data_IF_600017352689
#
_entry.id   IF_600017352689
#
_cell.length_a   1.000
_cell.length_b   1.000
_cell.length_c   1.000
_cell.angle_alpha   90.00
_cell.angle_beta   90.00
_cell.angle_gamma   90.00
#
_symmetry.space_group_name_H-M   'P 1'
#
loop_
_entity.id
_entity.type
_entity.pdbx_description
1 polymer ?
#
# COMPACT_ATOMS: atom_id res chain seq x y z
N UNK A 1 -26.21 -24.66 3.86
CA UNK A 1 -27.51 -23.68 3.19
C UNK A 1 -26.34 -22.62 3.34
N UNK A 2 -27.18 -21.59 2.33
CA UNK A 2 -27.25 -20.31 2.09
C UNK A 2 -27.91 -19.00 2.53
N UNK A 3 -27.48 -18.39 3.92
CA UNK A 3 -28.27 -17.37 4.34
C UNK A 3 -28.18 -16.04 3.85
N UNK A 4 -29.07 -15.64 3.37
CA UNK A 4 -29.08 -14.11 2.94
C UNK A 4 -29.98 -13.13 3.77
N UNK A 5 -29.65 -11.79 3.93
CA UNK A 5 -30.21 -10.94 4.68
C UNK A 5 -31.09 -9.91 4.65
N UNK A 6 -30.98 -9.73 2.99
CA UNK A 6 -31.94 -8.82 2.34
C UNK A 6 -32.75 -9.61 1.21
N UNK A 7 -33.77 -9.28 1.56
CA UNK A 7 -35.23 -9.37 0.80
C UNK A 7 -35.00 -9.70 -0.82
N UNK A 8 -34.52 -8.03 -1.19
CA UNK A 8 -34.41 -8.43 -3.07
C UNK A 8 -33.14 -9.42 -3.26
N UNK A 9 -32.47 -9.50 -2.88
CA UNK A 9 -30.45 -10.06 -3.42
C UNK A 9 -31.48 -11.63 -3.06
N UNK A 10 -32.46 -12.33 -2.02
CA UNK A 10 -32.56 -13.37 -1.63
C UNK A 10 -33.65 -13.84 -2.95
N UNK A 11 -34.71 -13.17 -3.20
CA UNK A 11 -35.62 -13.16 -4.41
C UNK A 11 -34.21 -13.16 -5.62
N UNK A 12 -33.47 -12.58 -6.19
CA UNK A 12 -32.65 -12.46 -7.50
C UNK A 12 -32.10 -13.60 -7.21
N UNK A 13 -31.63 -14.35 -6.58
CA UNK A 13 -30.64 -15.54 -6.14
C UNK A 13 -31.48 -16.72 -6.61
N UNK A 14 -32.43 -16.86 -5.48
CA UNK A 14 -33.65 -18.04 -6.21
C UNK A 14 -34.19 -17.77 -7.67
N UNK A 15 -34.17 -16.72 -8.66
CA UNK A 15 -34.57 -16.39 -9.72
C UNK A 15 -33.31 -17.12 -10.24
N UNK A 16 -32.08 -16.65 -10.21
CA UNK A 16 -30.96 -17.00 -10.86
C UNK A 16 -30.82 -18.79 -10.39
N UNK A 17 -30.98 -19.32 -9.35
CA UNK A 17 -31.01 -20.84 -8.86
C UNK A 17 -31.83 -21.48 -9.86
N UNK A 18 -33.07 -21.29 -10.07
CA UNK A 18 -34.31 -21.64 -11.25
C UNK A 18 -33.67 -21.81 -12.17
N UNK A 19 -33.38 -20.91 -12.90
CA UNK A 19 -32.39 -21.25 -14.09
C UNK A 19 -31.19 -22.10 -14.25
N UNK A 20 -30.06 -22.09 -13.45
CA UNK A 20 -28.81 -23.08 -13.55
C UNK A 20 -29.03 -24.21 -13.08
N UNK A 21 -29.70 -24.69 -11.72
CA UNK A 21 -29.76 -25.64 -11.26
C UNK A 21 -30.74 -25.64 -9.83
N UNK A 22 -31.92 -25.69 -10.41
CA UNK A 22 -33.66 -25.48 -9.36
C UNK A 22 -33.01 -26.34 -7.92
N UNK A 23 -32.13 -27.73 -8.20
CA UNK A 23 -32.35 -28.87 -6.73
C UNK A 23 -31.39 -27.88 -5.60
N UNK A 24 -30.63 -27.00 -5.78
CA UNK A 24 -30.36 -26.20 -4.49
C UNK A 24 -30.95 -24.76 -4.29
N UNK A 25 -32.21 -24.42 -4.61
CA UNK A 25 -33.32 -23.24 -4.37
C UNK A 25 -33.26 -23.89 -3.00
N UNK A 26 -33.98 -24.91 -2.67
CA UNK A 26 -33.84 -25.27 -1.09
C UNK A 26 -33.06 -25.17 -0.39
N UNK A 27 -31.90 -24.96 -0.38
CA UNK A 27 -30.91 -24.41 -0.11
C UNK A 27 -30.61 -22.44 0.58
N UNK A 28 -31.07 -22.37 -0.03
CA UNK A 28 -31.20 -20.72 0.20
C UNK A 28 -32.40 -20.48 1.28
N UNK A 29 -32.03 -19.78 1.71
CA UNK A 29 -33.15 -19.45 3.29
C UNK A 29 -32.82 -17.47 3.45
N UNK A 30 -33.72 -16.95 3.46
CA UNK A 30 -33.91 -15.47 4.08
C UNK A 30 -33.62 -15.26 5.62
N UNK A 31 -32.42 -15.05 6.03
CA UNK A 31 -32.30 -14.67 7.32
C UNK A 31 -33.31 -13.51 7.88
N UNK A 32 -33.92 -14.03 8.75
CA UNK A 32 -34.74 -12.80 9.54
C UNK A 32 -34.58 -12.81 10.59
N UNK A 33 -33.78 -12.89 11.71
CA UNK A 33 -33.88 -12.58 12.80
C UNK A 33 -32.70 -10.75 12.99
N UNK A 34 -33.40 -10.25 13.83
CA UNK A 34 -33.19 -8.75 14.41
C UNK A 34 -30.96 -8.79 14.35
N UNK A 35 -30.48 -9.48 14.95
CA UNK A 35 -28.89 -9.45 14.92
C UNK A 35 -28.32 -9.62 14.06
N UNK A 36 -27.35 -8.81 13.29
CA UNK A 36 -26.86 -8.61 12.42
C UNK A 36 -26.20 -10.40 12.10
N UNK A 37 -26.35 -10.81 10.48
CA UNK A 37 -25.75 -12.13 10.33
C UNK A 37 -24.51 -12.47 10.71
N UNK A 38 -23.59 -11.78 10.53
CA UNK A 38 -22.11 -12.29 11.13
C UNK A 38 -22.02 -12.08 12.42
N UNK A 39 -22.44 -11.03 13.31
CA UNK A 39 -22.33 -11.18 14.68
C UNK A 39 -22.78 -12.31 15.29
N UNK A 40 -24.33 -13.17 14.55
CA UNK A 40 -24.99 -14.44 15.15
C UNK A 40 -23.68 -15.15 14.92
N UNK A 41 -23.10 -15.47 13.88
CA UNK A 41 -22.18 -16.66 13.53
C UNK A 41 -20.85 -16.34 14.45
N UNK A 42 -20.92 -15.52 15.23
CA UNK A 42 -19.26 -14.68 15.63
C UNK A 42 -18.52 -14.76 14.48
N UNK A 43 -18.30 -14.34 13.28
CA UNK A 43 -17.21 -14.15 12.43
C UNK A 43 -16.99 -12.63 12.18
N UNK A 44 -17.73 -11.62 12.51
CA UNK A 44 -17.12 -10.07 12.71
C UNK A 44 -15.55 -9.89 12.70
N UNK A 45 -15.25 -10.70 13.91
CA UNK A 45 -13.66 -10.28 14.21
C UNK A 45 -12.76 -10.96 13.52
N UNK A 46 -13.22 -11.97 12.30
CA UNK A 46 -12.38 -12.84 11.02
C UNK A 46 -12.16 -12.14 10.62
N UNK A 47 -13.52 -11.68 10.27
CA UNK A 47 -13.06 -10.73 9.29
C UNK A 47 -12.63 -9.09 9.09
N UNK A 48 -12.68 -8.76 10.37
CA UNK A 48 -11.83 -7.43 10.56
C UNK A 48 -10.45 -7.82 10.38
N UNK A 49 -9.55 -9.49 11.05
CA UNK A 49 -8.50 -9.71 11.31
C UNK A 49 -8.15 -9.71 9.35
N UNK A 50 -9.62 -9.77 8.02
CA UNK A 50 -8.06 -9.90 7.11
C UNK A 50 -7.86 -8.67 6.51
N UNK A 51 -8.12 -7.53 7.52
CA UNK A 51 -7.39 -5.98 7.43
C UNK A 51 -6.03 -5.94 7.91
N UNK A 52 -5.74 -6.63 9.13
CA UNK A 52 -4.76 -6.72 9.57
C UNK A 52 -3.91 -7.14 9.26
N UNK A 53 -2.20 -6.66 9.30
CA UNK A 53 -0.75 -7.81 8.97
C UNK A 53 -0.50 -8.53 9.55
N UNK A 54 -1.28 -8.45 10.29
CA UNK A 54 -0.56 -9.53 11.93
C UNK A 54 -1.76 -10.70 12.47
N UNK A 55 -1.59 -11.80 11.98
CA UNK A 55 -3.00 -12.86 12.44
C UNK A 55 -2.44 -13.82 13.47
N UNK A 56 -3.39 -14.22 14.64
CA UNK A 56 -3.13 -14.78 16.08
C UNK A 56 -3.38 -16.47 15.75
N UNK A 57 -2.22 -17.04 15.95
CA UNK A 57 -2.31 -18.67 16.08
C UNK A 57 -2.97 -19.15 16.92
N UNK A 58 -3.76 -20.42 17.47
CA UNK A 58 -3.93 -21.27 18.50
C UNK A 58 -3.13 -21.06 19.61
N UNK A 59 -2.43 -21.52 19.34
CA UNK A 59 -1.02 -21.78 19.88
C UNK A 59 -0.41 -20.44 21.20
N UNK A 60 -0.80 -19.06 20.30
CA UNK A 60 -0.25 -17.88 20.52
C UNK A 60 1.25 -17.28 19.81
N UNK A 61 1.58 -18.55 18.68
CA UNK A 61 2.08 -17.94 17.70
C UNK A 61 1.49 -16.60 17.14
N UNK A 62 1.75 -16.31 15.88
CA UNK A 62 1.16 -15.25 15.02
C UNK A 62 2.03 -15.71 13.51
N UNK A 63 1.31 -15.25 12.73
CA UNK A 63 1.49 -14.64 11.21
C UNK A 63 1.81 -13.54 10.73
N UNK A 64 2.63 -12.80 10.10
CA UNK A 64 2.86 -11.54 9.59
C UNK A 64 2.55 -11.73 8.27
N UNK A 65 1.87 -11.15 7.50
CA UNK A 65 1.99 -11.05 6.13
C UNK A 65 2.05 -9.41 5.26
N UNK A 66 2.88 -9.28 4.28
CA UNK A 66 3.19 -8.45 4.13
C UNK A 66 3.23 -8.42 2.58
N UNK A 67 2.39 -7.93 1.49
CA UNK A 67 2.06 -7.94 0.27
C UNK A 67 3.30 -6.42 -0.09
N UNK A 68 4.40 -7.34 -0.94
CA UNK A 68 4.92 -5.75 -2.03
C UNK A 68 4.62 -5.80 -3.13
N UNK A 69 5.01 -5.48 -3.55
CA UNK A 69 5.16 -4.89 -5.37
C UNK A 69 5.19 -6.06 -6.57
N UNK A 70 5.88 -6.73 -6.12
CA UNK A 70 6.13 -8.30 -6.90
C UNK A 70 5.75 -9.54 -6.34
N UNK A 71 5.81 -9.55 -4.35
CA UNK A 71 5.40 -10.61 -4.30
C UNK A 71 4.87 -10.03 -2.59
N UNK A 72 3.98 -11.47 -2.23
CA UNK A 72 3.86 -11.72 -0.65
C UNK A 72 5.05 -12.22 -0.20
N UNK A 73 5.25 -11.59 1.17
CA UNK A 73 6.16 -11.86 2.28
C UNK A 73 5.33 -12.16 3.54
N UNK A 74 5.57 -13.49 4.03
CA UNK A 74 4.65 -14.30 4.90
C UNK A 74 6.10 -14.80 6.35
N UNK A 75 5.96 -13.96 7.47
CA UNK A 75 6.83 -14.43 8.67
C UNK A 75 6.00 -14.97 9.53
N UNK A 76 6.56 -16.13 10.18
CA UNK A 76 6.10 -17.04 11.19
C UNK A 76 7.24 -17.02 12.60
N UNK A 77 5.87 -16.69 13.66
CA UNK A 77 6.78 -16.42 14.74
C UNK A 77 5.68 -17.08 16.26
N UNK A 78 6.76 -17.94 17.01
CA UNK A 78 6.07 -18.66 18.21
C UNK A 78 5.52 -17.68 19.14
N UNK A 79 5.45 -16.61 19.33
CA UNK A 79 5.70 -15.32 20.23
C UNK A 79 6.23 -16.09 21.64
N UNK A 80 5.68 -15.63 23.07
CA UNK A 80 6.17 -15.13 24.23
C UNK A 80 5.93 -17.12 24.71
N UNK A 81 5.73 -17.96 24.18
CA UNK A 81 5.39 -19.62 24.51
C UNK A 81 6.32 -20.45 24.96
N UNK A 82 8.02 -19.46 24.76
CA UNK A 82 8.92 -20.78 24.45
C UNK A 82 9.48 -21.33 25.78
N UNK A 83 8.85 -22.30 26.75
CA UNK A 83 9.76 -23.08 27.37
C UNK A 83 10.98 -23.91 26.94
N UNK A 84 12.33 -23.41 27.68
CA UNK A 84 13.32 -23.59 26.70
C UNK A 84 13.98 -24.99 26.66
N UNK A 85 13.14 -25.68 26.99
CA UNK A 85 13.60 -27.05 26.61
C UNK A 85 12.60 -27.69 25.51
N UNK A 86 11.78 -26.92 25.22
CA UNK A 86 11.22 -27.76 23.65
C UNK A 86 10.83 -26.69 22.81
N UNK A 87 12.20 -26.22 22.17
CA UNK A 87 12.28 -24.95 21.22
C UNK A 87 11.82 -25.57 19.66
N UNK A 88 12.42 -26.52 19.47
CA UNK A 88 12.16 -27.76 17.82
C UNK A 88 10.92 -27.97 18.22
N UNK A 89 10.28 -28.51 18.95
CA UNK A 89 8.87 -28.98 19.17
C UNK A 89 7.61 -27.71 19.00
N UNK A 90 7.89 -26.83 19.91
CA UNK A 90 7.35 -25.74 19.77
C UNK A 90 7.51 -25.32 18.33
N UNK A 91 9.00 -25.25 17.76
CA UNK A 91 8.71 -24.57 16.33
C UNK A 91 8.24 -25.07 15.12
N UNK A 92 7.88 -26.58 15.51
CA UNK A 92 7.10 -27.79 14.55
C UNK A 92 5.98 -27.52 14.83
N UNK A 93 5.22 -27.27 15.65
CA UNK A 93 3.79 -26.71 15.77
C UNK A 93 3.30 -25.93 15.64
N UNK A 94 3.82 -24.92 15.80
CA UNK A 94 3.64 -23.36 15.17
C UNK A 94 3.85 -23.60 13.87
N UNK A 95 4.80 -24.26 13.05
CA UNK A 95 4.89 -23.89 11.53
C UNK A 95 3.27 -24.76 10.81
N UNK A 96 3.00 -25.61 11.60
CA UNK A 96 1.77 -26.52 11.06
C UNK A 96 0.72 -25.67 11.27
N UNK A 97 0.22 -24.72 12.44
CA UNK A 97 -0.69 -24.27 12.06
C UNK A 97 -0.65 -22.77 11.71
N UNK A 98 0.62 -22.36 11.25
CA UNK A 98 0.50 -21.65 10.56
C UNK A 98 0.36 -22.06 9.22
N UNK A 99 0.83 -23.15 8.84
CA UNK A 99 0.73 -23.66 7.21
C UNK A 99 -0.72 -23.75 6.72
N UNK A 100 -1.79 -23.88 8.04
CA UNK A 100 -2.69 -24.30 7.82
C UNK A 100 -3.86 -22.53 7.56
N UNK A 101 -3.63 -21.64 8.46
CA UNK A 101 -3.92 -20.78 8.31
C UNK A 101 -3.59 -19.44 7.64
N UNK A 102 -2.19 -19.85 6.75
CA UNK A 102 -1.65 -18.63 6.17
C UNK A 102 -2.84 -19.56 4.31
N UNK A 103 -2.58 -20.98 4.51
CA UNK A 103 -3.35 -21.19 3.41
C UNK A 103 -5.19 -20.91 3.37
N UNK A 104 -5.86 -20.15 4.82
CA UNK A 104 -6.87 -19.69 4.63
C UNK A 104 -7.09 -18.05 4.20
N UNK A 105 -6.07 -17.58 4.78
CA UNK A 105 -5.60 -15.94 4.88
C UNK A 105 -5.37 -15.90 3.36
N UNK A 106 -4.43 -16.87 2.21
CA UNK A 106 -4.72 -16.41 0.80
C UNK A 106 -5.56 -16.36 0.19
N UNK A 107 -7.16 -17.12 0.74
CA UNK A 107 -8.00 -17.69 0.58
C UNK A 107 -9.12 -16.01 0.91
N UNK A 108 -9.15 -15.74 2.23
CA UNK A 108 -9.85 -14.44 2.41
C UNK A 108 -8.94 -13.80 1.70
N UNK A 109 -8.01 -13.10 1.94
CA UNK A 109 -7.34 -11.70 1.25
C UNK A 109 -6.99 -11.68 -0.53
N UNK A 110 -7.57 -12.86 -0.99
CA UNK A 110 -7.56 -13.39 -2.44
C UNK A 110 -6.36 -12.66 -3.17
N UNK A 111 -5.12 -13.32 -2.33
CA UNK A 111 -3.98 -13.08 -2.24
C UNK A 111 -3.10 -13.49 -3.40
N UNK A 112 -2.59 -13.29 -4.37
CA UNK A 112 -2.17 -14.14 -5.45
C UNK A 112 -0.75 -13.74 -6.11
N UNK A 113 0.10 -14.23 -7.23
CA UNK A 113 1.16 -14.08 -7.69
C UNK A 113 2.26 -15.31 -6.46
N UNK A 114 3.38 -14.55 -6.45
CA UNK A 114 4.72 -14.67 -5.98
C UNK A 114 4.48 -14.85 -4.53
N UNK A 115 4.60 -15.94 -3.68
CA UNK A 115 4.15 -15.98 -2.23
C UNK A 115 5.38 -16.66 -1.49
N UNK A 116 6.03 -15.94 -0.51
CA UNK A 116 7.45 -16.57 -0.07
C UNK A 116 6.82 -16.68 1.55
N UNK A 117 7.16 -17.47 1.85
CA UNK A 117 6.65 -17.88 3.57
C UNK A 117 8.08 -18.38 4.25
N UNK A 118 8.53 -17.56 4.99
CA UNK A 118 9.79 -17.82 6.27
C UNK A 118 9.27 -18.60 7.12
N UNK A 119 9.29 -20.11 7.10
CA UNK A 119 8.99 -20.55 8.33
C UNK A 119 9.96 -20.78 9.67
N UNK A 120 9.42 -20.50 10.91
CA UNK A 120 10.98 -21.10 12.17
C UNK A 120 11.46 -22.33 12.00
N UNK A 121 13.13 -21.90 11.97
CA UNK A 121 14.13 -23.06 11.67
C UNK A 121 13.46 -24.38 12.33
N UNK A 122 13.64 -25.30 11.51
CA UNK A 122 13.42 -27.04 11.93
C UNK A 122 15.14 -27.83 11.52
N UNK A 123 15.44 -28.57 12.67
CA UNK A 123 16.29 -29.24 11.81
C UNK A 123 15.87 -30.65 11.11
N UNK A 124 14.98 -31.20 11.33
CA UNK A 124 14.65 -32.61 10.83
C UNK A 124 13.91 -32.35 9.66
N UNK A 125 14.14 -33.06 8.60
CA UNK A 125 13.50 -32.84 7.48
C UNK A 125 12.55 -33.45 6.97
N UNK A 126 11.81 -34.29 7.90
CA UNK A 126 10.53 -34.52 8.60
C UNK A 126 9.67 -33.57 8.62
N UNK A 127 9.72 -32.79 9.67
CA UNK A 127 8.90 -32.03 10.17
C UNK A 127 8.69 -31.11 8.93
N UNK A 128 10.13 -30.63 8.21
CA UNK A 128 9.99 -29.69 6.51
C UNK A 128 8.86 -29.98 5.80
N UNK A 129 8.70 -31.94 5.40
CA UNK A 129 8.63 -32.43 4.52
C UNK A 129 6.94 -32.38 5.05
N UNK A 130 6.52 -32.59 6.30
CA UNK A 130 5.14 -33.00 7.03
C UNK A 130 4.46 -31.17 6.97
N UNK A 131 5.12 -30.35 7.00
CA UNK A 131 4.47 -29.01 6.87
C UNK A 131 4.43 -28.35 5.38
N UNK A 132 5.02 -28.69 4.67
CA UNK A 132 4.34 -29.09 2.91
C UNK A 132 3.58 -29.51 2.63
N UNK A 133 3.50 -30.69 3.13
CA UNK A 133 2.27 -31.60 3.00
C UNK A 133 0.95 -31.24 3.79
N UNK A 134 0.65 -30.20 4.92
CA UNK A 134 -0.39 -29.78 5.70
C UNK A 134 -0.68 -28.51 4.94
N UNK A 135 0.33 -27.66 3.87
CA UNK A 135 0.18 -26.66 3.27
C UNK A 135 -0.58 -26.82 2.16
N UNK A 136 0.45 -27.80 1.13
CA UNK A 136 -0.75 -28.16 -0.15
C UNK A 136 -1.97 -28.81 -0.07
N UNK A 137 -1.99 -29.86 0.96
CA UNK A 137 -3.62 -30.29 1.47
C UNK A 137 -4.73 -29.27 1.87
N UNK A 138 -4.34 -28.24 2.43
CA UNK A 138 -5.04 -27.07 2.80
C UNK A 138 -5.17 -25.94 1.44
N UNK A 139 -4.69 -25.99 0.34
CA UNK A 139 -4.65 -25.18 -0.86
C UNK A 139 -5.24 -25.90 -1.67
N UNK A 140 -5.54 -27.52 -1.62
CA UNK A 140 -6.30 -27.66 -2.72
C UNK A 140 -8.12 -27.26 -2.64
N UNK A 141 -7.85 -26.99 -1.17
CA UNK A 141 -9.81 -26.51 -1.10
C UNK A 141 -9.76 -25.26 -1.43
N UNK A 142 -8.68 -24.26 -2.63
CA UNK A 142 -8.80 -23.73 -2.78
C UNK A 142 -9.63 -23.67 -4.54
N UNK A 143 -10.09 -22.91 -5.05
CA UNK A 143 -10.41 -22.54 -6.54
C UNK A 143 -9.36 -22.24 -6.70
N UNK A 144 -8.83 -21.52 -6.69
CA UNK A 144 -7.23 -20.98 -7.16
C UNK A 144 -6.19 -21.78 -7.55
N UNK A 145 -5.85 -22.31 -8.97
CA UNK A 145 -4.69 -22.84 -8.74
C UNK A 145 -3.68 -22.54 -7.80
N UNK A 146 -2.91 -23.70 -7.56
CA UNK A 146 -1.23 -23.05 -6.72
C UNK A 146 -0.26 -24.30 -7.00
N UNK A 147 0.59 -23.85 -6.88
CA UNK A 147 2.25 -24.89 -6.82
C UNK A 147 2.93 -24.23 -5.70
N UNK A 148 3.25 -25.50 -5.34
CA UNK A 148 3.82 -25.53 -4.21
C UNK A 148 5.19 -25.53 -4.41
N UNK A 149 6.48 -24.88 -4.02
CA UNK A 149 7.95 -25.60 -3.50
C UNK A 149 8.23 -25.99 -2.61
N UNK A 150 9.35 -26.51 -2.58
CA UNK A 150 10.54 -26.94 -1.29
C UNK A 150 10.46 -25.76 -0.35
N UNK A 151 11.01 -26.50 0.95
CA UNK A 151 11.26 -25.17 1.88
C UNK A 151 12.75 -25.27 0.64
N UNK A 152 13.31 -24.47 0.54
CA UNK A 152 14.99 -23.54 0.60
C UNK A 152 16.01 -24.26 1.15
N UNK A 153 16.91 -24.05 1.16
CA UNK A 153 18.28 -24.09 2.01
C UNK A 153 18.49 -22.66 3.09
N UNK A 154 17.32 -22.10 2.76
CA UNK A 154 17.21 -20.61 3.44
C UNK A 154 16.11 -20.51 4.41
N UNK A 155 15.58 -21.66 4.35
CA UNK A 155 14.39 -21.83 5.20
C UNK A 155 13.33 -21.18 4.66
N UNK A 156 13.27 -21.02 3.56
CA UNK A 156 12.21 -20.45 2.63
C UNK A 156 11.63 -20.81 1.84
N UNK A 157 9.81 -20.92 1.76
CA UNK A 157 9.04 -21.86 0.96
C UNK A 157 8.55 -21.04 0.01
N UNK A 158 8.73 -21.10 -0.96
CA UNK A 158 7.85 -20.50 -2.16
C UNK A 158 6.90 -21.39 -3.07
N UNK A 159 5.81 -20.17 -3.11
CA UNK A 159 4.33 -20.92 -3.79
C UNK A 159 3.45 -19.99 -4.89
N UNK A 160 3.56 -20.52 -5.87
CA UNK A 160 2.60 -19.66 -6.81
C UNK A 160 1.38 -19.34 -6.89
N UNK A 161 0.36 -18.53 -6.34
CA UNK A 161 -1.10 -19.15 -6.87
C UNK A 161 -1.49 -17.96 -7.56
N UNK A 162 -2.37 -18.72 -8.68
CA UNK A 162 -3.04 -17.67 -9.80
C UNK A 162 -4.16 -16.98 -9.19
N UNK A 163 -3.88 -15.40 -9.56
CA UNK A 163 -4.65 -14.63 -9.59
C UNK A 163 -6.28 -14.76 -9.95
N UNK A 164 -7.08 -14.58 -9.50
CA UNK A 164 -8.72 -14.89 -9.79
C UNK A 164 -9.67 -13.50 -10.02
N UNK A 165 -9.10 -12.90 -8.87
CA UNK A 165 -9.48 -11.54 -8.43
C UNK A 165 -8.83 -10.54 -8.65
N UNK A 166 -8.93 -8.89 -8.51
CA UNK A 166 -7.98 -8.47 -7.28
C UNK A 166 -7.83 -8.82 -5.64
N UNK A 167 -6.65 -8.66 -5.28
CA UNK A 167 -6.32 -8.81 -3.87
C UNK A 167 -7.86 -7.48 -3.28
N UNK A 168 -8.28 -7.91 -2.15
CA UNK A 168 -9.27 -7.11 -1.47
C UNK A 168 -8.97 -5.93 -0.91
N UNK A 169 -7.56 -5.69 -0.77
CA UNK A 169 -6.69 -4.43 -0.34
C UNK A 169 -6.96 -3.44 -1.57
N UNK A 170 -7.36 -3.86 -3.03
CA UNK A 170 -7.45 -2.99 -3.79
C UNK A 170 -8.66 -2.57 -3.99
N UNK A 171 -9.15 -1.00 -4.23
CA UNK A 171 -10.17 -0.51 -3.93
C UNK A 171 -11.23 -0.22 -2.71
N UNK A 172 -10.26 -0.79 -1.46
CA UNK A 172 -10.38 -0.38 -0.08
C UNK A 172 -9.09 0.38 1.00
N UNK A 173 -7.89 0.57 -0.29
CA UNK A 173 -7.15 1.48 0.53
C UNK A 173 -6.67 2.21 -0.59
N UNK A 174 -5.97 3.39 -0.13
CA UNK A 174 -5.44 4.47 -1.14
C UNK A 174 -3.82 4.15 -0.26
N UNK A 175 -2.93 4.66 -1.33
CA UNK A 175 -1.33 4.86 -0.63
C UNK A 175 -1.40 6.08 0.28
N UNK A 176 -0.69 5.51 1.38
CA UNK A 176 -0.16 6.25 2.74
C UNK A 176 0.47 7.82 2.02
N UNK A 177 -0.39 9.00 2.02
CA UNK A 177 0.05 10.39 1.60
C UNK A 177 1.34 10.88 2.02
N UNK A 178 1.64 10.47 3.60
CA UNK A 178 2.96 10.84 4.34
C UNK A 178 3.83 10.10 3.66
N UNK A 179 3.85 8.39 3.69
CA UNK A 179 5.15 7.34 2.81
C UNK A 179 5.32 7.08 1.73
N UNK A 180 3.96 7.55 1.03
CA UNK A 180 4.10 7.09 -0.39
C UNK A 180 4.05 5.37 -0.43
N UNK A 181 3.37 4.58 0.09
CA UNK A 181 3.48 3.47 0.39
C UNK A 181 5.56 2.95 0.88
N UNK A 182 6.42 3.31 1.47
CA UNK A 182 7.71 3.21 1.99
C UNK A 182 7.95 2.62 3.26
N UNK A 183 6.57 2.53 3.94
CA UNK A 183 5.95 2.05 4.90
C UNK A 183 6.72 3.14 6.22
N UNK A 184 7.81 3.85 6.45
CA UNK A 184 8.82 5.02 6.55
C UNK A 184 9.04 6.20 6.00
N UNK A 185 9.29 6.83 6.72
CA UNK A 185 9.34 8.43 6.70
C UNK A 185 10.87 9.01 7.27
N UNK A 186 11.31 9.82 6.81
CA UNK A 186 13.10 9.96 7.11
C UNK A 186 12.78 11.17 8.69
N UNK A 187 13.39 10.84 9.14
CA UNK A 187 13.76 11.61 10.72
C UNK A 187 13.62 13.00 10.64
N UNK A 188 13.47 14.15 11.20
CA UNK A 188 13.38 15.43 11.36
C UNK A 188 14.78 15.93 10.92
N UNK A 189 15.73 15.25 11.99
CA UNK A 189 17.39 15.70 12.01
C UNK A 189 18.05 15.59 9.88
N UNK A 190 17.27 14.02 9.68
CA UNK A 190 17.52 14.18 8.19
C UNK A 190 17.13 14.91 7.24
N UNK A 191 15.76 15.11 7.18
CA UNK A 191 15.00 16.41 6.55
C UNK A 191 15.60 17.43 6.49
N UNK A 192 15.69 18.33 7.78
CA UNK A 192 16.72 19.08 8.30
C UNK A 192 17.74 19.67 7.44
N UNK A 193 18.75 18.78 8.19
CA UNK A 193 19.87 18.77 6.85
C UNK A 193 19.94 18.55 5.16
N UNK A 194 19.04 18.17 5.00
CA UNK A 194 18.71 18.10 3.61
C UNK A 194 18.30 19.22 3.11
N UNK A 195 16.98 20.01 3.80
CA UNK A 195 16.54 21.36 3.40
C UNK A 195 18.12 22.87 3.91
N UNK A 196 18.57 22.56 4.64
CA UNK A 196 20.03 23.19 5.46
C UNK A 196 20.88 23.08 3.68
N UNK A 197 21.15 21.95 3.39
CA UNK A 197 21.84 21.96 1.88
C UNK A 197 21.20 22.03 1.08
N UNK A 198 19.89 21.88 0.55
CA UNK A 198 19.56 22.51 -0.71
C UNK A 198 19.53 24.50 -0.14
N UNK A 199 19.53 24.91 0.71
CA UNK A 199 19.88 26.46 1.44
C UNK A 199 21.12 26.62 0.66
N UNK A 200 21.82 26.08 0.85
CA UNK A 200 23.11 26.03 1.04
C UNK A 200 23.30 26.13 -0.91
N UNK A 201 23.62 25.11 -1.98
CA UNK A 201 23.27 25.09 -2.81
C UNK A 201 22.41 25.98 -3.55
N UNK A 202 21.30 26.59 -3.23
CA UNK A 202 20.98 27.25 -3.79
C UNK A 202 21.26 29.07 -3.93
N UNK A 203 21.73 29.46 -2.35
CA UNK A 203 23.06 30.74 -2.04
C UNK A 203 24.40 30.56 -2.86
N UNK A 204 24.88 29.57 -3.21
CA UNK A 204 26.39 29.39 -3.47
C UNK A 204 26.52 29.73 -4.82
N UNK A 205 25.35 30.09 -5.91
CA UNK A 205 25.14 30.77 -7.47
C UNK A 205 25.23 32.03 -7.19
N UNK A 206 25.48 33.00 -5.40
CA UNK A 206 25.61 34.31 -5.82
C UNK A 206 24.35 35.26 -6.67
N UNK A 207 23.75 34.41 -7.16
CA UNK A 207 22.29 35.40 -7.46
C UNK A 207 21.61 36.02 -6.60
N UNK A 208 21.30 34.61 -5.33
CA UNK A 208 20.44 35.17 -4.54
C UNK A 208 20.14 35.93 -3.31
N UNK A 209 19.40 37.00 -3.14
CA UNK A 209 19.28 37.64 -2.13
C UNK A 209 18.59 37.48 -1.31
N UNK A 210 17.63 36.69 -0.73
CA UNK A 210 16.78 36.02 0.07
C UNK A 210 16.15 34.57 -0.17
N UNK A 211 16.01 33.80 0.76
CA UNK A 211 15.24 32.48 0.98
C UNK A 211 14.23 32.37 1.80
N UNK A 212 13.21 32.29 1.11
CA UNK A 212 11.82 31.65 1.92
C UNK A 212 11.33 30.40 2.11
N UNK A 213 11.75 29.57 3.37
CA UNK A 213 10.76 28.35 3.63
C UNK A 213 9.67 28.01 4.51
N UNK A 214 8.73 27.31 3.82
CA UNK A 214 7.62 26.63 4.19
C UNK A 214 7.83 25.63 4.38
N UNK A 215 8.34 24.94 5.91
CA UNK A 215 8.74 23.29 5.70
C UNK A 215 7.25 22.68 6.98
N UNK A 216 7.82 21.45 7.38
CA UNK A 216 7.03 21.35 8.69
C UNK A 216 7.39 21.96 9.90
N UNK A 217 6.82 22.13 10.98
CA UNK A 217 6.85 22.33 11.90
C UNK A 217 7.65 22.01 12.99
N UNK A 218 7.78 20.60 12.88
CA UNK A 218 9.54 20.16 13.68
C UNK A 218 10.41 20.43 12.91
N UNK A 219 10.41 20.46 11.56
CA UNK A 219 11.85 20.40 10.52
C UNK A 219 11.63 22.23 10.86
N UNK A 220 11.10 23.48 10.61
CA UNK A 220 11.52 24.21 11.13
C UNK A 220 12.11 24.54 12.17
N UNK A 221 11.17 24.04 13.09
CA UNK A 221 11.59 24.32 14.51
C UNK A 221 12.81 23.82 14.70
N UNK A 222 13.58 22.40 14.12
CA UNK A 222 15.15 22.11 14.28
C UNK A 222 15.91 23.00 13.95
N UNK A 223 15.72 23.21 12.40
CA UNK A 223 16.53 24.16 11.87
C UNK A 223 16.99 25.45 12.50
N UNK A 224 16.03 26.37 13.42
CA UNK A 224 15.49 27.51 13.34
C UNK A 224 16.42 27.79 15.05
N UNK A 225 16.62 26.39 15.87
CA UNK A 225 17.18 26.26 17.09
C UNK A 225 18.58 25.43 17.17
N UNK A 226 18.53 23.96 16.17
CA UNK A 226 19.44 23.46 16.77
C UNK A 226 20.73 23.67 15.24
N UNK A 227 20.52 24.03 14.08
CA UNK A 227 21.12 24.38 13.00
C UNK A 227 21.23 25.78 13.18
N UNK A 228 21.11 26.94 14.24
CA UNK A 228 21.06 28.51 13.81
C UNK A 228 21.91 29.22 13.67
N UNK A 229 23.42 28.03 14.02
CA UNK A 229 24.15 28.94 13.72
C UNK A 229 25.08 28.20 12.74
N UNK A 230 24.51 27.43 11.80
CA UNK A 230 25.01 27.18 10.66
C UNK A 230 24.14 27.94 9.18
N UNK A 231 23.07 28.40 9.90
CA UNK A 231 21.90 29.42 8.97
C UNK A 231 22.81 30.67 9.17
N UNK A 232 22.91 31.16 10.69
CA UNK A 232 23.48 32.18 10.25
C UNK A 232 25.02 32.71 9.47
N UNK A 233 25.80 31.42 9.47
CA UNK A 233 27.06 31.32 8.35
C UNK A 233 26.38 31.40 7.47
N UNK A 234 25.19 31.05 6.87
CA UNK A 234 24.83 31.35 5.77
C UNK A 234 24.93 32.52 5.04
N UNK A 235 23.63 32.90 5.89
CA UNK A 235 23.41 34.42 6.01
C UNK A 235 24.72 35.33 5.82
N UNK A 236 25.41 35.62 6.67
CA UNK A 236 26.80 36.18 6.16
C UNK A 236 27.76 36.16 5.57
N UNK A 237 28.00 34.86 5.52
CA UNK A 237 29.12 34.40 4.28
C UNK A 237 28.46 34.93 2.59
N UNK A 238 27.34 34.87 2.48
CA UNK A 238 26.08 35.18 1.29
C UNK A 238 25.64 36.18 0.88
N UNK A 239 25.47 37.29 2.25
CA UNK A 239 25.11 38.35 1.99
C UNK A 239 23.26 38.11 2.05
N UNK A 240 22.97 37.08 2.04
CA UNK A 240 21.70 36.91 2.08
C UNK A 240 20.61 36.93 3.12
N UNK A 241 19.00 36.69 3.18
CA UNK A 241 18.25 36.79 4.63
C UNK A 241 17.53 35.08 4.04
N UNK A 242 17.51 34.29 5.40
CA UNK A 242 16.67 33.17 5.64
C UNK A 242 16.18 33.59 6.25
N UNK A 243 14.51 33.29 5.58
CA UNK A 243 13.57 33.50 6.47
C UNK A 243 13.46 31.91 6.60
N UNK A 244 12.41 31.11 7.47
CA UNK A 244 12.26 29.97 7.93
C UNK A 244 10.58 29.69 8.38
N UNK A 245 9.66 29.22 7.61
CA UNK A 245 8.24 29.43 8.85
C UNK A 245 7.52 28.01 8.60
N UNK A 246 7.32 27.60 9.92
CA UNK A 246 6.71 25.92 10.18
C UNK A 246 5.46 25.97 9.50
N UNK A 247 5.04 25.61 9.10
CA UNK A 247 3.54 25.33 8.75
C UNK A 247 2.80 23.66 9.19
N UNK A 248 1.96 23.62 9.90
CA UNK A 248 1.07 22.44 10.27
C UNK A 248 0.45 21.53 9.60
N UNK A 249 0.04 22.15 8.22
CA UNK A 249 -0.62 20.78 7.36
C UNK A 249 0.52 21.20 6.26
N UNK A 250 1.73 20.83 6.21
CA UNK A 250 2.95 20.19 5.48
C UNK A 250 3.23 18.83 5.80
N UNK A 251 3.64 18.06 5.35
CA UNK A 251 3.90 16.72 5.38
C UNK A 251 5.90 17.00 5.09
N UNK A 252 6.10 15.39 5.83
CA UNK A 252 7.68 15.77 6.03
C UNK A 252 8.44 16.07 5.31
N UNK A 253 8.25 15.59 3.82
CA UNK A 253 8.98 15.44 2.87
C UNK A 253 8.29 16.67 1.33
N UNK A 254 7.37 17.67 1.79
CA UNK A 254 6.25 18.42 1.06
C UNK A 254 6.57 20.13 1.49
N UNK A 255 8.11 20.06 2.30
CA UNK A 255 8.81 21.59 2.56
C UNK A 255 9.36 22.42 0.95
N UNK A 256 8.57 23.31 1.18
CA UNK A 256 9.33 24.38 -0.23
C UNK A 256 10.41 25.22 0.42
N UNK A 257 11.24 25.69 -0.98
CA UNK A 257 12.01 26.56 -0.88
C UNK A 257 12.19 27.53 -1.88
N UNK A 258 11.80 28.92 -1.61
CA UNK A 258 11.84 29.84 -2.82
C UNK A 258 12.77 30.83 -2.39
N UNK A 259 13.72 30.89 -3.91
CA UNK A 259 14.89 31.61 -3.40
C UNK A 259 14.72 33.10 -4.31
N UNK A 260 14.84 34.57 -4.02
CA UNK A 260 14.13 35.79 -4.84
C UNK A 260 16.05 36.18 -5.32
N UNK A 261 15.98 36.46 -6.83
CA UNK A 261 17.13 37.09 -6.80
C UNK A 261 17.50 38.17 -6.39
N UNK A 262 18.84 38.96 -6.56
CA UNK A 262 19.33 40.13 -6.12
C UNK A 262 18.51 40.82 -7.24
N UNK A 263 17.97 42.17 -7.06
CA UNK A 263 17.53 42.85 -8.28
C UNK A 263 19.05 44.08 -8.76
N UNK A 264 19.14 43.56 -10.28
CA UNK A 264 20.46 44.29 -10.46
C UNK A 264 19.86 45.98 -10.64
N UNK A 265 21.01 46.87 -10.74
CA UNK A 265 21.26 48.21 -10.73
C UNK A 265 20.31 48.99 -11.92
N UNK A 266 20.23 48.06 -13.29
CA UNK A 266 19.93 48.73 -14.42
C UNK A 266 18.90 47.97 -14.46
N UNK A 267 17.89 49.32 -14.10
CA UNK A 267 16.92 49.65 -15.27
C UNK A 267 16.28 51.00 -14.58
N UNK A 268 16.52 52.33 -14.05
CA UNK A 268 15.80 53.20 -14.30
C UNK A 268 15.51 54.18 -15.82
N UNK A 269 14.26 54.01 -15.91
CA UNK A 269 13.95 54.73 -17.51
C UNK A 269 13.86 53.92 -18.50
N UNK A 270 12.65 53.98 -18.82
CA UNK A 270 11.99 53.73 -20.85
C UNK A 270 10.57 53.65 -20.44
N UNK A 271 9.56 54.68 -20.44
CA UNK A 271 8.06 54.12 -20.62
C UNK A 271 8.25 53.70 -21.54
N UNK A 272 6.88 52.90 -21.83
CA UNK A 272 6.28 52.29 -22.55
C UNK A 272 5.76 53.10 -24.23
N UNK A 273 6.72 52.54 -25.50
CA UNK A 273 5.85 52.89 -26.64
C UNK A 273 5.32 51.24 -27.50
N UNK A 274 3.93 51.09 -27.11
CA UNK A 274 3.34 50.64 -28.08
C UNK A 274 3.54 49.88 -29.49
N UNK A 275 3.71 48.91 -29.88
CA UNK A 275 3.62 48.09 -30.65
C UNK A 275 3.06 46.78 -30.95
N UNK A 276 1.75 46.73 -31.60
CA UNK A 276 1.41 45.68 -31.68
C UNK A 276 2.14 44.87 -33.00
N UNK A 277 1.87 43.71 -32.99
CA UNK A 277 1.83 42.20 -33.61
C UNK A 277 3.24 41.49 -34.05
N UNK A 278 3.80 41.03 -34.27
CA UNK A 278 3.28 39.25 -34.21
C UNK A 278 3.38 37.96 -33.85
N UNK A 279 2.52 36.87 -34.21
CA UNK A 279 2.71 35.51 -33.74
C UNK A 279 4.03 34.77 -33.55
N UNK A 280 4.52 34.03 -32.60
CA UNK A 280 4.71 32.87 -33.20
C UNK A 280 4.79 31.97 -31.68
N UNK A 281 3.88 30.51 -31.91
CA UNK A 281 3.80 29.84 -30.72
C UNK A 281 4.80 28.68 -29.83
N UNK A 282 4.56 28.75 -28.87
CA UNK A 282 5.35 27.46 -28.31
C UNK A 282 4.05 27.11 -26.83
N UNK A 283 3.74 26.01 -27.05
CA UNK A 283 2.47 25.19 -26.31
C UNK A 283 3.36 24.99 -25.06
N UNK A 284 2.07 26.00 -24.38
CA UNK A 284 2.41 25.54 -22.55
C UNK A 284 1.57 24.59 -22.28
N UNK A 285 2.18 23.22 -21.20
CA UNK A 285 1.55 22.81 -20.29
C UNK A 285 0.67 22.87 -19.13
N UNK A 286 -1.02 22.45 -19.42
CA UNK A 286 -1.20 22.87 -17.94
C UNK A 286 -1.22 22.16 -16.64
N UNK A 287 -0.74 22.72 -15.75
CA UNK A 287 -0.76 22.33 -14.25
C UNK A 287 -1.79 23.37 -13.47
N UNK A 288 -3.25 22.97 -13.79
CA UNK A 288 -4.01 23.33 -12.78
C UNK A 288 -4.89 21.87 -13.13
N UNK A 289 -5.65 21.38 -11.68
CA UNK A 289 -5.99 20.28 -11.71
C UNK A 289 -7.34 20.50 -11.62
N UNK A 290 -7.68 19.69 -13.25
CA UNK A 290 -9.12 19.69 -13.57
C UNK A 290 -10.50 18.90 -12.81
N UNK A 291 -11.11 19.44 -12.15
CA UNK A 291 -11.98 18.53 -11.23
C UNK A 291 -12.91 17.87 -12.13
N UNK A 292 -12.86 17.88 -13.51
CA UNK A 292 -13.58 16.66 -14.46
C UNK A 292 -12.41 15.30 -14.91
N UNK A 293 -11.23 15.62 -14.66
CA UNK A 293 -10.33 14.47 -14.93
C UNK A 293 -10.70 12.64 -14.62
N UNK A 294 -11.61 12.25 -13.82
CA UNK A 294 -12.24 11.84 -13.03
C UNK A 294 -13.54 11.07 -14.13
N UNK A 295 -14.25 11.86 -14.63
CA UNK A 295 -15.48 11.93 -15.48
C UNK A 295 -15.04 11.51 -17.40
N UNK A 296 -13.62 11.59 -17.40
CA UNK A 296 -13.57 11.90 -18.42
C UNK A 296 -12.66 10.64 -18.76
N UNK A 297 -11.96 10.14 -17.76
CA UNK A 297 -11.28 8.94 -17.67
C UNK A 297 -12.08 7.85 -17.69
N UNK A 298 -13.22 7.60 -16.54
CA UNK A 298 -14.35 6.59 -17.11
C UNK A 298 -14.82 6.79 -18.24
N UNK A 299 -15.35 7.81 -18.93
CA UNK A 299 -15.88 7.88 -20.42
C UNK A 299 -14.93 7.06 -21.33
N UNK A 300 -13.28 7.14 -21.20
CA UNK A 300 -12.52 6.43 -21.82
C UNK A 300 -12.00 4.97 -21.81
N UNK A 301 -12.43 4.62 -20.28
CA UNK A 301 -12.79 3.09 -19.87
C UNK A 301 -13.61 2.39 -20.47
N UNK A 302 -14.80 2.95 -20.50
CA UNK A 302 -16.05 2.90 -21.36
C UNK A 302 -15.71 2.40 -22.35
N UNK A 303 -15.28 3.56 -23.20
CA UNK A 303 -15.02 3.09 -25.06
C UNK A 303 -14.15 2.21 -25.60
N UNK A 304 -12.90 1.94 -24.31
CA UNK A 304 -12.24 1.09 -24.70
C UNK A 304 -12.77 -0.73 -24.57
N UNK A 305 -13.72 -0.95 -23.03
CA UNK A 305 -14.51 -1.71 -23.18
C UNK A 305 -15.59 -2.00 -24.07
N UNK A 306 -15.58 -1.43 -25.12
CA UNK A 306 -16.71 -1.71 -26.23
C UNK A 306 -15.86 -2.01 -27.64
N UNK A 307 -14.53 -1.93 -28.01
CA UNK A 307 -13.72 -2.12 -28.61
C UNK A 307 -13.54 -3.63 -28.73
N UNK A 308 -13.60 -4.48 -27.71
CA UNK A 308 -13.29 -6.24 -27.82
C UNK A 308 -14.15 -6.88 -29.20
N UNK A 309 -13.20 -7.43 -29.90
CA UNK A 309 -14.26 -8.32 -30.95
C UNK A 309 -14.25 -9.41 -30.39
N UNK A 310 -15.62 -9.84 -30.21
CA UNK A 310 -16.21 -10.99 -30.65
C UNK A 310 -15.61 -12.14 -31.72
N UNK A 311 -14.84 -13.04 -31.68
CA UNK A 311 -14.89 -13.99 -32.26
C UNK A 311 -13.25 -14.77 -31.55
N UNK A 312 -13.54 -16.07 -31.59
CA UNK A 312 -14.02 -17.05 -32.61
C UNK A 312 -14.36 -18.46 -31.64
N UNK A 313 -15.61 -19.03 -32.24
CA UNK A 313 -15.70 -19.84 -31.93
C UNK A 313 -15.46 -21.08 -32.33
N UNK A 314 -14.98 -22.53 -31.38
CA UNK A 314 -14.63 -23.87 -31.55
C UNK A 314 -16.11 -24.31 -32.87
N UNK A 315 -15.04 -25.40 -33.20
CA UNK A 315 -15.44 -26.62 -34.09
C UNK A 315 -14.53 -27.36 -34.55
N UNK A 316 -14.30 -29.00 -34.94
CA UNK A 316 -14.47 -29.81 -34.02
C UNK A 316 -13.95 -30.44 -33.46
#
# INVERSE_FOLDING_TARGET
EVLIDNKEIFKQVLDFLKIINPKYGSRVKLYKETRPIFSKHQIENQIETIFQNRVNLKSGGQIVIDPTEALVAVDVNSGRSVKERQIEETAYKTNLEAAEEIARQLRLRDLGGLIVIDFIDMKESKHRNEIQRVLKNHLKRDKARATLGRISKFGILELSRQRIRPPIQFGTYYTCPTCQGKGQVRSVETLALSYLRKIWLGISKGTVSSVKGILPVEVAHYLLNRKREDLLRLESRHEVTIHLEGHPHILPEEGRLEFRKKESPDTVDSQPESRENDLEKTEALPTQADPNYWQSAENYLLSEAQKVPLSRQSKP
#
